data_IF_767182950019
#
_entry.id   IF_767182950019
#
_cell.length_a   1.000
_cell.length_b   1.000
_cell.length_c   1.000
_cell.angle_alpha   90.00
_cell.angle_beta   90.00
_cell.angle_gamma   90.00
#
_symmetry.space_group_name_H-M   'P 1'
#
loop_
_entity.id
_entity.type
_entity.pdbx_description
1 polymer ?
#
# COMPACT_ATOMS: atom_id res chain seq x y z
N UNK A 1 4.77 19.39 -5.78
CA UNK A 1 3.47 18.68 -6.02
C UNK A 1 4.23 17.15 -6.36
N UNK A 2 3.49 16.36 -5.65
CA UNK A 2 4.23 15.14 -5.06
C UNK A 2 3.08 14.09 -5.57
N UNK A 3 3.61 13.02 -6.86
CA UNK A 3 2.62 12.13 -7.10
C UNK A 3 3.32 11.09 -6.60
N UNK A 4 2.00 9.80 -6.58
CA UNK A 4 2.23 8.45 -6.40
C UNK A 4 1.09 7.82 -7.62
N UNK A 5 1.60 6.16 -7.18
CA UNK A 5 1.35 5.32 -8.05
C UNK A 5 -0.13 5.03 -7.08
N UNK A 6 -1.49 5.06 -8.21
CA UNK A 6 -2.90 4.75 -7.35
C UNK A 6 -3.13 3.47 -8.39
N UNK A 7 -3.47 2.52 -7.32
CA UNK A 7 -4.41 1.90 -7.82
C UNK A 7 -4.75 0.71 -6.27
N UNK A 8 -6.12 0.36 -6.53
CA UNK A 8 -6.93 -0.15 -5.05
C UNK A 8 -7.34 -1.31 -5.31
N UNK A 9 -7.15 -2.53 -4.21
CA UNK A 9 -7.39 -3.43 -4.47
C UNK A 9 -6.93 -4.48 -5.40
N UNK A 10 -5.85 -4.43 -6.16
CA UNK A 10 -5.25 -4.85 -7.40
C UNK A 10 -4.29 -6.16 -7.18
N UNK A 11 -5.02 -7.45 -7.56
CA UNK A 11 -4.63 -8.57 -7.25
C UNK A 11 -3.42 -9.12 -7.51
N UNK A 12 -2.56 -7.98 -8.62
CA UNK A 12 -1.06 -8.25 -8.86
C UNK A 12 -0.44 -7.01 -8.81
N UNK A 13 1.06 -7.11 -8.40
CA UNK A 13 1.78 -5.82 -8.03
C UNK A 13 2.29 -5.30 -9.76
N UNK A 14 2.21 -6.55 -10.30
CA UNK A 14 2.93 -5.75 -11.86
C UNK A 14 1.87 -5.28 -12.36
N UNK A 15 0.46 -5.83 -12.56
CA UNK A 15 -0.64 -4.80 -12.84
C UNK A 15 -0.48 -3.54 -12.43
N UNK A 16 -0.45 -3.26 -11.30
CA UNK A 16 -0.65 -1.99 -10.45
C UNK A 16 0.17 -0.96 -11.26
N UNK A 17 1.34 -1.50 -10.79
CA UNK A 17 2.89 -1.01 -11.01
C UNK A 17 2.98 -0.41 -12.96
N UNK A 18 2.24 -1.30 -13.55
CA UNK A 18 2.33 -0.88 -15.36
C UNK A 18 0.85 -0.03 -15.69
N UNK A 19 0.02 -0.26 -14.56
CA UNK A 19 -1.31 0.65 -14.94
C UNK A 19 -1.60 1.81 -14.26
N UNK A 20 -1.15 2.02 -12.77
CA UNK A 20 -0.90 2.83 -12.18
C UNK A 20 -1.08 4.38 -12.50
N UNK A 21 -1.70 4.84 -12.45
CA UNK A 21 -1.95 6.29 -12.85
C UNK A 21 -1.18 7.30 -11.55
N UNK A 22 -0.27 8.29 -12.15
CA UNK A 22 0.74 8.71 -11.16
C UNK A 22 -0.55 10.00 -10.95
N UNK A 23 -1.16 9.99 -9.52
CA UNK A 23 -2.32 10.78 -9.18
C UNK A 23 -1.41 12.21 -8.09
N UNK A 24 -1.61 13.37 -8.64
CA UNK A 24 -0.92 14.08 -7.82
C UNK A 24 -1.73 14.02 -6.22
N UNK A 25 -1.03 14.12 -5.45
CA UNK A 25 -1.42 14.16 -3.78
C UNK A 25 -1.73 15.42 -3.26
N UNK A 26 -3.28 15.78 -3.11
CA UNK A 26 -3.39 16.52 -2.61
C UNK A 26 -2.72 17.46 -1.53
N UNK A 27 -2.53 18.55 -1.57
CA UNK A 27 -1.84 19.67 -0.99
C UNK A 27 -2.46 20.70 -0.62
N UNK A 28 -3.20 20.02 1.12
CA UNK A 28 -3.89 21.05 2.49
C UNK A 28 -4.64 22.28 1.56
N UNK A 29 -5.65 21.56 0.74
CA UNK A 29 -7.04 22.78 0.20
C UNK A 29 -8.07 21.91 0.48
N UNK A 30 -8.42 20.94 0.95
CA UNK A 30 -9.70 20.10 1.23
C UNK A 30 -10.04 19.02 2.58
N UNK A 31 -10.04 19.99 3.15
CA UNK A 31 -10.41 19.22 4.74
C UNK A 31 -9.40 18.16 5.39
N UNK A 32 -8.51 17.55 4.81
CA UNK A 32 -7.28 16.22 4.87
C UNK A 32 -6.37 16.67 4.62
N UNK A 33 -5.46 16.07 6.00
CA UNK A 33 -4.02 16.11 6.48
C UNK A 33 -3.16 15.99 5.62
N UNK A 34 -2.01 16.55 5.33
CA UNK A 34 -0.90 16.84 4.13
C UNK A 34 -0.32 15.48 3.98
N UNK A 35 -1.16 15.14 2.50
CA UNK A 35 -0.64 13.49 1.67
C UNK A 35 0.41 13.48 0.98
N UNK A 36 1.84 13.81 2.10
CA UNK A 36 2.87 13.80 1.14
C UNK A 36 3.53 12.71 0.87
N UNK A 37 3.26 11.52 1.72
CA UNK A 37 3.64 10.27 1.45
C UNK A 37 2.83 9.41 0.61
N UNK A 38 3.59 8.47 -0.24
CA UNK A 38 2.98 7.18 -1.01
C UNK A 38 3.08 5.57 0.09
N UNK A 39 2.04 5.26 0.12
CA UNK A 39 1.43 4.61 0.54
C UNK A 39 1.36 3.06 -0.31
N UNK A 40 1.64 2.10 0.34
CA UNK A 40 1.64 0.72 -0.34
C UNK A 40 1.15 -0.33 0.91
N UNK A 41 -0.33 -1.04 0.29
CA UNK A 41 -0.36 -1.87 1.01
C UNK A 41 -0.72 -3.71 0.37
N UNK A 42 0.43 -4.09 0.44
CA UNK A 42 0.55 -5.47 -0.04
C UNK A 42 0.67 -6.42 1.05
N UNK A 43 -0.53 -7.76 0.39
CA UNK A 43 -1.35 -8.46 0.68
C UNK A 43 -0.76 -9.99 0.26
N UNK A 44 0.42 -10.71 0.29
CA UNK A 44 0.84 -12.29 0.22
C UNK A 44 0.36 -13.25 0.24
N UNK A 45 -0.17 -14.40 -0.27
CA UNK A 45 -0.10 -15.66 0.59
C UNK A 45 1.01 -16.32 0.84
N UNK A 46 1.03 -17.32 1.50
CA UNK A 46 1.55 -17.86 2.16
C UNK A 46 3.12 -18.56 0.98
N UNK A 47 2.82 -18.71 -0.16
CA UNK A 47 3.34 -19.08 -1.30
C UNK A 47 4.62 -17.74 -1.91
N UNK A 48 4.18 -16.44 -1.31
CA UNK A 48 4.91 -15.22 -1.90
C UNK A 48 3.82 -14.44 -2.96
N UNK A 49 2.76 -15.58 -3.60
CA UNK A 49 2.00 -14.48 -4.23
C UNK A 49 0.79 -13.62 -3.75
N UNK A 50 0.67 -12.82 -4.75
CA UNK A 50 0.04 -11.28 -4.28
C UNK A 50 -1.37 -11.71 -4.23
N UNK A 51 -2.11 -11.52 -3.35
CA UNK A 51 -3.39 -11.56 -2.94
C UNK A 51 -3.99 -10.22 -3.69
N UNK A 52 -3.88 -9.05 -2.89
CA UNK A 52 -4.15 -7.70 -3.01
C UNK A 52 -2.88 -6.59 -2.91
N UNK A 53 -3.10 -5.97 -3.72
CA UNK A 53 -1.93 -4.93 -3.44
C UNK A 53 -2.62 -3.02 -3.81
N UNK A 54 -2.60 -2.22 -2.86
CA UNK A 54 -3.25 -0.69 -2.90
C UNK A 54 -1.84 -0.09 -2.47
N UNK A 55 -1.88 1.03 -3.84
CA UNK A 55 -0.99 2.03 -3.65
C UNK A 55 -1.60 3.57 -3.42
N UNK A 56 -1.68 4.27 -2.67
CA UNK A 56 -2.29 5.80 -2.33
C UNK A 56 -1.52 6.44 -2.00
N UNK A 57 -1.32 8.03 -2.30
CA UNK A 57 -1.50 8.97 -0.79
C UNK A 57 -1.46 8.74 0.21
N UNK A 58 -1.09 9.26 1.90
CA UNK A 58 -1.29 8.67 2.90
C UNK A 58 -0.62 10.46 3.47
N UNK A 59 -0.76 10.34 4.54
CA UNK A 59 -0.24 10.98 5.37
C UNK A 59 0.61 10.79 6.12
N UNK A 60 2.19 11.45 7.00
CA UNK A 60 2.74 11.09 7.61
C UNK A 60 2.12 10.02 8.63
N UNK A 61 1.29 10.61 8.97
CA UNK A 61 1.01 10.03 10.91
C UNK A 61 0.57 8.59 10.39
N UNK A 62 -0.44 8.20 9.28
CA UNK A 62 -1.27 7.17 8.51
C UNK A 62 0.09 6.13 8.24
N UNK A 63 0.92 6.43 8.13
CA UNK A 63 2.26 5.87 7.58
C UNK A 63 2.98 5.26 8.71
N UNK A 64 3.57 6.58 9.64
CA UNK A 64 4.46 6.27 10.68
C UNK A 64 4.35 5.20 11.57
N UNK A 65 2.63 4.83 11.98
CA UNK A 65 2.77 3.67 13.28
C UNK A 65 2.39 2.36 12.41
N UNK A 66 1.92 2.26 10.98
CA UNK A 66 2.31 0.97 10.05
C UNK A 66 3.21 0.44 9.40
N UNK A 67 4.28 1.14 9.09
CA UNK A 67 5.26 0.64 8.27
C UNK A 67 5.70 -0.67 8.81
N UNK A 68 6.00 -1.96 8.44
CA UNK A 68 6.30 -2.84 8.05
C UNK A 68 5.59 -4.33 7.36
N UNK A 69 5.96 -5.06 7.77
CA UNK A 69 5.52 -6.50 7.09
C UNK A 69 5.42 -7.52 8.71
N UNK A 70 4.11 -8.06 8.44
CA UNK A 70 3.16 -9.38 9.39
C UNK A 70 2.90 -10.19 8.88
N UNK A 71 2.83 -10.99 9.34
CA UNK A 71 1.93 -12.33 9.02
C UNK A 71 0.46 -12.22 9.68
N UNK A 72 -0.57 -11.88 8.53
CA UNK A 72 -1.39 -11.90 9.17
C UNK A 72 -2.13 -13.61 9.87
N UNK A 73 -2.77 -13.88 10.54
CA UNK A 73 -3.24 -14.90 11.47
C UNK A 73 -4.61 -14.82 11.71
N UNK A 74 -5.24 -13.85 11.17
CA UNK A 74 -6.26 -13.57 11.03
C UNK A 74 -7.24 -14.88 10.05
N UNK A 75 -6.52 -14.92 9.25
CA UNK A 75 -7.00 -16.32 8.13
C UNK A 75 -6.60 -17.44 8.85
N UNK A 76 -7.82 -18.15 9.25
CA UNK A 76 -8.05 -19.47 10.31
C UNK A 76 -7.92 -20.78 9.27
N UNK A 77 -6.59 -20.46 8.78
CA UNK A 77 -6.17 -21.92 7.31
C UNK A 77 -5.47 -22.82 8.72
N UNK A 78 -6.39 -23.46 9.36
CA UNK A 78 -5.29 -24.97 9.81
C UNK A 78 -4.11 -25.09 9.43
N UNK A 79 -2.98 -24.90 10.01
CA UNK A 79 -1.53 -25.55 9.80
C UNK A 79 -0.56 -24.81 9.06
N UNK A 80 -0.81 -24.09 7.89
CA UNK A 80 0.14 -23.18 7.49
C UNK A 80 0.69 -21.70 7.33
N UNK A 81 1.77 -21.32 7.20
CA UNK A 81 2.46 -19.97 7.89
C UNK A 81 1.14 -18.80 6.92
N UNK A 82 0.56 -18.03 7.54
CA UNK A 82 -0.86 -17.19 6.87
C UNK A 82 -0.29 -16.18 5.98
N UNK A 83 -1.15 -15.29 5.72
CA UNK A 83 -0.37 -14.15 4.27
C UNK A 83 0.20 -13.26 5.22
N UNK A 84 1.24 -13.02 4.73
CA UNK A 84 2.02 -11.83 4.66
C UNK A 84 1.64 -10.55 4.07
N UNK A 85 1.15 -9.50 5.45
CA UNK A 85 0.83 -8.22 4.89
C UNK A 85 1.61 -7.06 5.21
N UNK A 86 2.32 -6.37 4.32
CA UNK A 86 3.31 -5.47 3.76
C UNK A 86 2.92 -4.18 3.85
N UNK A 87 3.19 -2.92 4.63
CA UNK A 87 2.79 -2.02 4.58
C UNK A 87 4.20 -0.97 4.90
N UNK A 88 4.61 -0.34 3.49
CA UNK A 88 5.83 0.00 2.90
C UNK A 88 5.34 1.67 2.58
N UNK A 89 6.30 2.83 3.40
CA UNK A 89 6.82 3.89 2.91
C UNK A 89 7.01 3.98 1.55
N UNK A 90 6.60 4.62 0.79
CA UNK A 90 7.74 4.74 -0.89
C UNK A 90 7.61 6.40 -0.93
N UNK A 91 8.30 6.68 -0.82
CA UNK A 91 9.16 8.27 -1.11
C UNK A 91 8.68 8.38 -2.30
N UNK A 92 7.60 9.10 -2.91
CA UNK A 92 6.78 9.65 -4.01
C UNK A 92 8.36 10.20 -5.23
N UNK A 93 7.96 9.62 -6.21
CA UNK A 93 8.62 9.51 -7.32
C UNK A 93 8.67 11.07 -7.55
N UNK A 94 10.41 11.38 -7.79
CA UNK A 94 11.01 12.68 -7.54
C UNK A 94 10.58 13.24 -9.24
#
# INVERSE_FOLDING_TARGET
MTACYYCINVSSNEMCNRFAIETPCSTADDYSSDMTVCYTFHVMDERGKTVTVTKQCATTETCSSQVGCRLDKATNQTGTRGPAVCKALVQPNK
#
